data_IF_210423701585
#
_entry.id   IF_210423701585
#
_cell.length_a   1.000
_cell.length_b   1.000
_cell.length_c   1.000
_cell.angle_alpha   90.00
_cell.angle_beta   90.00
_cell.angle_gamma   90.00
#
_symmetry.space_group_name_H-M   'P 1'
#
loop_
_entity.id
_entity.type
_entity.pdbx_description
1 polymer ?
#
# COMPACT_ATOMS: atom_id res chain seq x y z
N UNK A 1 -9.59 -48.78 -18.35
CA UNK A 1 -9.39 -48.17 -17.39
C UNK A 1 -9.29 -46.47 -17.42
N UNK A 2 -10.30 -45.85 -17.89
CA UNK A 2 -11.50 -45.52 -17.37
C UNK A 2 -11.17 -44.21 -16.63
N UNK A 3 -11.41 -43.17 -17.48
CA UNK A 3 -11.36 -41.43 -17.07
C UNK A 3 -13.01 -41.18 -16.83
N UNK A 4 -13.50 -40.48 -15.63
CA UNK A 4 -14.27 -39.64 -15.99
C UNK A 4 -15.05 -39.75 -14.13
N UNK A 5 -14.75 -39.00 -13.42
CA UNK A 5 -15.46 -38.07 -12.64
C UNK A 5 -15.01 -37.13 -11.54
N UNK A 6 -14.75 -36.04 -12.27
CA UNK A 6 -14.09 -34.92 -11.36
C UNK A 6 -14.78 -33.57 -11.89
N UNK A 7 -16.06 -33.56 -12.45
CA UNK A 7 -16.90 -32.68 -13.13
C UNK A 7 -18.16 -32.40 -12.49
N UNK A 8 -18.94 -33.15 -11.42
CA UNK A 8 -19.90 -32.83 -10.80
C UNK A 8 -19.37 -32.44 -8.86
N UNK A 9 -18.53 -31.60 -8.61
CA UNK A 9 -18.81 -30.80 -7.21
C UNK A 9 -18.24 -29.33 -7.24
N UNK A 10 -18.82 -28.85 -8.33
CA UNK A 10 -18.44 -27.20 -8.25
C UNK A 10 -19.94 -26.16 -8.55
N UNK A 11 -20.77 -26.75 -9.32
CA UNK A 11 -22.24 -25.89 -9.14
C UNK A 11 -23.15 -25.42 -8.27
N UNK A 12 -23.34 -26.09 -7.11
CA UNK A 12 -24.05 -25.76 -6.23
C UNK A 12 -24.39 -24.52 -5.50
N UNK A 13 -22.94 -23.37 -5.87
CA UNK A 13 -23.06 -21.97 -5.28
C UNK A 13 -22.87 -21.18 -5.59
N UNK A 14 -23.52 -21.26 -7.31
CA UNK A 14 -24.49 -20.52 -7.96
C UNK A 14 -26.15 -20.60 -7.98
N UNK A 15 -26.57 -21.13 -7.39
CA UNK A 15 -28.03 -21.38 -7.52
C UNK A 15 -28.70 -20.89 -5.93
N UNK A 16 -27.85 -19.97 -5.14
CA UNK A 16 -28.88 -19.21 -3.83
C UNK A 16 -27.99 -17.97 -3.31
N UNK A 17 -28.74 -16.64 -4.05
CA UNK A 17 -29.09 -15.52 -3.37
C UNK A 17 -29.22 -14.58 -3.88
N UNK A 18 -30.76 -14.95 -5.29
CA UNK A 18 -31.21 -13.70 -5.62
C UNK A 18 -32.33 -13.43 -4.08
N UNK A 19 -32.08 -11.90 -3.74
CA UNK A 19 -32.50 -10.63 -3.08
C UNK A 19 -31.81 -10.82 -1.64
N UNK A 20 -30.88 -10.54 -1.72
CA UNK A 20 -30.33 -9.46 -0.74
C UNK A 20 -30.15 -8.10 -1.28
N UNK A 21 -31.08 -6.94 -1.13
CA UNK A 21 -31.66 -5.95 -1.15
C UNK A 21 -30.52 -5.35 -1.44
N UNK A 22 -30.61 -4.38 -2.51
CA UNK A 22 -29.17 -3.35 -2.50
C UNK A 22 -29.25 -2.22 -1.15
N UNK A 23 -28.40 -2.89 -1.23
CA UNK A 23 -27.96 -2.04 0.59
C UNK A 23 -27.01 -1.06 -0.18
N UNK A 24 -27.73 0.19 -0.20
CA UNK A 24 -27.10 1.35 -0.70
C UNK A 24 -25.69 1.33 0.34
N UNK A 25 -24.93 1.55 -0.60
CA UNK A 25 -23.77 1.73 0.01
C UNK A 25 -23.60 2.92 0.43
N UNK A 26 -23.99 3.78 1.50
CA UNK A 26 -23.35 5.05 1.37
C UNK A 26 -21.93 5.91 1.68
N UNK A 27 -21.68 5.67 0.01
CA UNK A 27 -20.13 6.55 -0.31
C UNK A 27 -20.47 7.81 0.08
N UNK A 28 -20.31 7.99 1.59
CA UNK A 28 -20.43 9.09 1.36
C UNK A 28 -18.78 9.87 0.99
N UNK A 29 -18.69 10.72 0.18
CA UNK A 29 -17.84 11.61 -0.18
C UNK A 29 -17.87 12.80 0.97
N UNK A 30 -16.70 11.95 1.96
CA UNK A 30 -16.24 12.78 3.00
C UNK A 30 -15.05 14.25 2.78
N UNK A 31 -15.78 15.06 1.46
CA UNK A 31 -15.51 16.44 1.34
C UNK A 31 -14.75 16.53 2.58
N UNK A 32 -13.67 16.47 2.19
CA UNK A 32 -12.73 17.35 3.31
C UNK A 32 -13.06 18.87 3.03
N UNK A 33 -14.04 19.46 3.72
CA UNK A 33 -14.86 21.23 3.56
C UNK A 33 -13.04 21.95 3.73
N UNK A 34 -13.40 22.77 2.37
CA UNK A 34 -12.36 23.84 2.44
C UNK A 34 -12.18 24.65 3.76
N UNK A 35 -10.67 24.45 4.46
CA UNK A 35 -10.85 24.93 5.73
C UNK A 35 -10.93 26.72 5.70
N UNK A 36 -11.29 27.49 5.94
CA UNK A 36 -11.47 28.72 5.77
C UNK A 36 -10.46 29.27 6.39
N UNK A 37 -9.66 29.47 5.47
CA UNK A 37 -8.10 30.66 5.92
C UNK A 37 -8.77 32.06 6.15
N UNK A 38 -9.01 32.01 7.77
CA UNK A 38 -9.81 33.53 7.53
C UNK A 38 -9.76 33.61 9.40
N UNK A 39 -8.48 34.42 9.90
CA UNK A 39 -8.64 34.90 11.31
C UNK A 39 -8.52 34.38 12.25
N UNK A 40 -7.30 34.55 13.20
CA UNK A 40 -7.04 34.44 15.01
C UNK A 40 -7.69 33.44 15.17
N UNK A 41 -7.30 31.41 14.78
CA UNK A 41 -7.79 30.35 16.03
C UNK A 41 -6.51 30.33 16.17
N UNK A 42 -6.12 30.19 17.56
CA UNK A 42 -4.88 29.47 18.61
C UNK A 42 -5.20 28.41 18.88
N UNK A 43 -4.80 27.65 17.71
CA UNK A 43 -4.98 26.40 17.85
C UNK A 43 -3.87 25.47 16.45
N UNK A 44 -3.09 24.80 17.37
CA UNK A 44 -1.86 24.08 17.14
C UNK A 44 -1.66 23.17 15.77
N UNK A 45 -2.85 23.67 15.01
CA UNK A 45 -3.10 22.86 13.45
C UNK A 45 -2.36 23.65 11.98
N UNK A 46 -2.19 24.45 12.17
CA UNK A 46 -1.02 25.61 11.48
C UNK A 46 0.18 25.03 11.59
N UNK A 47 0.79 24.40 13.15
CA UNK A 47 2.43 24.67 13.14
C UNK A 47 3.05 23.14 13.04
N UNK A 48 2.38 22.25 12.24
CA UNK A 48 2.26 21.04 12.41
C UNK A 48 3.57 21.12 10.44
N UNK A 49 4.02 21.83 9.97
CA UNK A 49 4.38 21.89 8.72
C UNK A 49 5.31 22.97 8.46
N UNK A 50 5.03 24.23 9.04
CA UNK A 50 5.57 25.73 8.73
C UNK A 50 5.93 26.11 10.32
N UNK A 51 5.85 25.74 11.27
CA UNK A 51 6.37 26.26 12.37
C UNK A 51 6.50 25.26 13.71
N UNK A 52 7.17 23.77 13.38
CA UNK A 52 7.07 23.26 14.22
C UNK A 52 8.52 23.61 15.01
N UNK A 53 9.01 23.64 16.20
CA UNK A 53 9.81 23.78 17.12
C UNK A 53 10.68 22.36 17.13
N UNK A 54 10.58 21.31 16.08
CA UNK A 54 11.40 20.28 15.37
C UNK A 54 11.57 20.16 14.16
N UNK A 55 12.66 20.17 13.12
CA UNK A 55 12.11 20.02 11.57
C UNK A 55 11.62 18.59 11.24
N UNK A 56 11.53 17.71 11.83
CA UNK A 56 11.35 16.25 11.64
C UNK A 56 10.38 15.63 12.78
N UNK A 57 9.31 15.04 12.91
CA UNK A 57 8.66 14.51 13.81
C UNK A 57 8.19 13.39 13.69
N UNK A 58 8.74 12.80 14.17
CA UNK A 58 9.23 11.36 13.27
C UNK A 58 8.37 10.25 15.26
N UNK A 59 8.18 10.85 16.29
CA UNK A 59 7.59 10.29 16.85
C UNK A 59 5.92 10.23 16.86
N UNK A 60 5.35 11.02 15.67
CA UNK A 60 4.06 11.02 15.74
C UNK A 60 3.75 10.36 14.69
N UNK A 61 4.80 9.63 13.60
CA UNK A 61 4.53 8.47 12.50
C UNK A 61 3.91 7.40 13.30
N UNK A 62 2.94 6.79 12.46
CA UNK A 62 2.00 5.74 13.20
C UNK A 62 3.29 4.62 12.25
N UNK A 63 3.22 3.48 12.72
CA UNK A 63 4.20 2.54 12.41
C UNK A 63 5.56 2.89 12.48
N UNK A 64 6.01 3.91 12.99
CA UNK A 64 7.22 4.52 12.84
C UNK A 64 8.46 3.41 12.64
N UNK A 65 8.51 2.42 13.71
CA UNK A 65 9.84 1.28 13.92
C UNK A 65 9.43 0.59 12.62
N UNK A 66 8.69 -0.05 12.10
CA UNK A 66 8.02 -0.62 10.87
C UNK A 66 8.49 -0.13 9.44
N UNK A 67 8.24 1.08 9.55
CA UNK A 67 8.46 1.89 8.32
C UNK A 67 10.17 2.27 8.27
N UNK A 68 10.75 2.67 9.38
CA UNK A 68 12.31 2.52 9.26
C UNK A 68 12.73 1.43 9.60
N UNK A 69 12.07 0.42 9.51
CA UNK A 69 13.08 -0.80 9.25
C UNK A 69 12.84 -1.56 8.06
N UNK A 70 12.09 -1.61 7.63
CA UNK A 70 11.53 -2.01 6.00
C UNK A 70 12.03 -1.03 4.97
N UNK A 71 12.20 0.25 5.37
CA UNK A 71 12.99 1.55 4.42
C UNK A 71 14.11 1.11 4.36
N UNK A 72 15.27 0.75 5.66
CA UNK A 72 16.72 0.26 5.27
C UNK A 72 16.84 -0.79 4.80
N UNK A 73 15.87 -1.77 5.22
CA UNK A 73 15.98 -3.11 4.96
C UNK A 73 15.80 -2.88 2.63
N UNK A 74 14.63 -2.18 2.41
CA UNK A 74 14.62 -1.79 1.16
C UNK A 74 15.84 -1.24 0.75
N UNK A 75 16.02 -0.30 1.19
CA UNK A 75 17.78 0.55 0.43
C UNK A 75 19.01 -0.41 0.36
N UNK A 76 19.17 -1.12 1.37
CA UNK A 76 20.23 -2.42 1.42
C UNK A 76 19.78 -3.22 0.04
N UNK A 77 18.77 -3.75 0.39
CA UNK A 77 18.00 -4.82 -0.60
C UNK A 77 18.59 -4.30 -2.53
N UNK A 78 18.57 -2.85 -2.66
CA UNK A 78 18.78 -2.56 -3.69
C UNK A 78 19.90 -2.42 -4.23
N UNK A 79 20.54 -1.57 -3.21
CA UNK A 79 22.23 -1.73 -3.26
C UNK A 79 22.63 -2.76 -3.81
N UNK A 80 22.23 -4.22 -3.07
CA UNK A 80 23.28 -5.07 -3.39
C UNK A 80 22.56 -5.85 -4.90
N UNK A 81 21.40 -5.88 -4.63
CA UNK A 81 20.40 -6.58 -5.80
C UNK A 81 21.06 -6.21 -7.01
N UNK A 82 21.33 -4.68 -7.80
CA UNK A 82 21.56 -4.13 -8.33
C UNK A 82 22.95 -4.73 -9.34
N UNK A 83 23.85 -4.67 -8.15
CA UNK A 83 25.36 -4.80 -8.59
C UNK A 83 25.26 -6.04 -9.34
N UNK A 84 24.78 -7.26 -8.22
CA UNK A 84 24.63 -8.37 -8.18
C UNK A 84 23.89 -8.94 -10.25
N UNK A 85 22.86 -8.31 -10.05
CA UNK A 85 22.23 -8.65 -11.25
C UNK A 85 22.69 -7.74 -12.88
N UNK A 86 23.68 -6.58 -12.32
CA UNK A 86 24.54 -6.25 -13.41
C UNK A 86 25.71 -7.58 -13.75
N UNK A 87 26.12 -7.93 -12.58
CA UNK A 87 27.37 -8.89 -13.29
C UNK A 87 26.81 -10.06 -13.96
N UNK A 88 25.17 -10.60 -13.09
CA UNK A 88 24.69 -11.54 -14.13
C UNK A 88 24.42 -11.64 -15.23
N UNK A 89 23.87 -9.93 -15.75
CA UNK A 89 23.62 -9.62 -16.75
C UNK A 89 24.86 -10.02 -18.24
N UNK A 90 25.89 -9.51 -17.52
CA UNK A 90 27.12 -9.07 -18.56
C UNK A 90 27.81 -10.83 -18.62
N UNK A 91 27.44 -11.45 -17.43
CA UNK A 91 28.20 -13.04 -18.05
C UNK A 91 26.95 -13.77 -18.97
N UNK A 92 25.84 -13.77 -18.72
CA UNK A 92 24.73 -14.02 -19.60
C UNK A 92 25.06 -13.25 -20.96
N UNK A 93 25.78 -11.99 -20.98
CA UNK A 93 25.72 -11.33 -22.75
C UNK A 93 27.23 -12.46 -23.17
N UNK A 94 28.23 -12.44 -22.45
CA UNK A 94 29.45 -13.47 -22.62
C UNK A 94 29.17 -14.76 -22.77
N UNK A 95 28.25 -15.36 -22.46
CA UNK A 95 28.20 -16.74 -22.60
C UNK A 95 27.25 -17.33 -23.79
N UNK A 96 26.72 -16.44 -23.94
CA UNK A 96 26.27 -16.29 -25.53
C UNK A 96 26.65 -16.38 -26.90
N UNK A 97 28.18 -16.13 -26.75
CA UNK A 97 29.42 -16.12 -27.96
C UNK A 97 29.92 -17.35 -28.50
#
# INVERSE_FOLDING_TARGET
MALNTGLRSGMKLLTSSESLLSKSVNRGFHSTGVKKMGGHAHGNDAEYYLHAKHMYNLDRMKHQKLKMSSFVFACFAVGVAVPVYAVIFQQKKTASG
#
